data_IF_199667374772
#
_entry.id   IF_199667374772
#
_cell.length_a   1.000
_cell.length_b   1.000
_cell.length_c   1.000
_cell.angle_alpha   90.00
_cell.angle_beta   90.00
_cell.angle_gamma   90.00
#
_symmetry.space_group_name_H-M   'P 1'
#
loop_
_entity.id
_entity.type
_entity.pdbx_description
1 polymer ?
#
# COMPACT_ATOMS: atom_id res chain seq x y z
N UNK A 1 0.69 8.69 -21.21
CA UNK A 1 2.11 8.76 -21.30
C UNK A 1 2.77 8.04 -21.04
N UNK A 2 2.73 6.79 -20.24
CA UNK A 2 3.49 5.51 -19.92
C UNK A 2 3.52 4.84 -21.19
N UNK A 3 3.06 4.09 -22.20
CA UNK A 3 3.15 3.62 -23.39
C UNK A 3 3.46 4.44 -24.37
N UNK A 4 3.30 5.70 -24.11
CA UNK A 4 4.07 6.73 -25.55
C UNK A 4 5.73 6.31 -25.12
N UNK A 5 5.75 6.37 -23.67
CA UNK A 5 7.10 6.95 -23.37
C UNK A 5 8.06 5.88 -23.55
N UNK A 6 7.60 4.34 -23.56
CA UNK A 6 7.96 3.34 -23.76
C UNK A 6 8.39 2.74 -25.50
N UNK A 7 7.29 2.96 -26.27
CA UNK A 7 7.32 3.00 -27.66
C UNK A 7 8.48 4.10 -28.28
N UNK A 8 8.58 5.35 -27.52
CA UNK A 8 9.73 5.90 -28.11
C UNK A 8 10.72 5.37 -27.55
N UNK A 9 11.50 4.76 -26.40
CA UNK A 9 12.17 4.14 -25.94
C UNK A 9 12.98 2.87 -26.83
N UNK A 10 11.47 2.13 -27.21
CA UNK A 10 11.47 1.26 -28.20
C UNK A 10 12.28 1.60 -29.34
N UNK A 11 11.83 2.47 -30.04
CA UNK A 11 12.32 3.06 -31.10
C UNK A 11 14.07 3.74 -31.30
N UNK A 12 14.36 3.39 -29.95
CA UNK A 12 16.08 4.17 -29.44
C UNK A 12 17.20 3.00 -29.64
N UNK A 13 17.83 2.97 -31.30
CA UNK A 13 18.74 1.96 -31.45
C UNK A 13 19.83 1.60 -30.03
N UNK A 14 20.36 2.88 -29.35
CA UNK A 14 21.11 2.79 -28.26
C UNK A 14 20.66 1.37 -27.12
N UNK A 15 19.81 1.37 -26.77
CA UNK A 15 18.93 0.58 -25.68
C UNK A 15 19.50 -1.13 -26.05
N UNK A 16 19.22 -1.36 -27.48
CA UNK A 16 19.93 -2.57 -28.44
C UNK A 16 21.58 -2.44 -28.47
N UNK A 17 22.24 -1.96 -29.08
CA UNK A 17 23.13 -1.71 -29.26
C UNK A 17 23.91 -1.81 -28.26
N UNK A 18 23.79 -1.20 -27.18
CA UNK A 18 24.23 -1.50 -25.76
C UNK A 18 24.70 -2.82 -24.84
N UNK A 19 23.32 -3.66 -25.65
CA UNK A 19 23.60 -5.14 -24.97
C UNK A 19 23.77 -6.37 -26.65
N UNK A 20 24.45 -5.85 -27.49
CA UNK A 20 25.33 -6.57 -28.62
C UNK A 20 24.28 -6.81 -29.73
N UNK A 21 22.49 -5.60 -29.48
CA UNK A 21 21.66 -6.10 -30.74
C UNK A 21 21.76 -5.24 -31.80
N UNK A 22 22.37 -5.93 -32.71
CA UNK A 22 22.61 -4.97 -33.75
C UNK A 22 20.91 -4.43 -34.96
N UNK A 23 20.59 -5.35 -33.96
CA UNK A 23 18.31 -4.68 -34.91
C UNK A 23 17.70 -3.92 -33.71
N UNK A 24 16.64 -3.41 -33.67
CA UNK A 24 15.81 -3.25 -32.75
C UNK A 24 14.97 -4.50 -32.78
N UNK A 25 14.73 -5.27 -31.92
CA UNK A 25 13.68 -6.31 -31.73
C UNK A 25 12.64 -6.14 -30.38
N UNK A 26 11.74 -6.10 -30.89
CA UNK A 26 10.60 -5.56 -29.89
C UNK A 26 10.41 -5.72 -28.46
N UNK A 27 10.31 -7.88 -28.65
CA UNK A 27 10.44 -8.09 -27.27
C UNK A 27 11.71 -8.28 -26.57
N UNK A 28 12.93 -7.75 -26.60
CA UNK A 28 13.96 -7.40 -26.16
C UNK A 28 13.73 -6.57 -25.62
N UNK A 29 12.98 -5.38 -26.46
CA UNK A 29 13.30 -3.73 -26.23
C UNK A 29 12.47 -3.61 -25.11
N UNK A 30 11.11 -4.46 -24.83
CA UNK A 30 10.27 -4.48 -23.98
C UNK A 30 10.99 -5.13 -22.74
N UNK A 31 11.87 -6.30 -22.85
CA UNK A 31 12.12 -6.71 -22.02
C UNK A 31 13.63 -5.95 -20.86
N UNK A 32 14.14 -5.06 -22.01
CA UNK A 32 15.09 -4.37 -21.23
C UNK A 32 14.66 -3.05 -21.10
N UNK A 33 13.53 -2.48 -21.29
CA UNK A 33 13.02 -1.21 -20.24
C UNK A 33 12.40 -1.89 -19.14
N UNK A 34 11.54 -2.94 -19.17
CA UNK A 34 10.68 -3.11 -18.25
C UNK A 34 12.04 -3.97 -16.66
N UNK A 35 13.15 -3.94 -17.03
CA UNK A 35 14.44 -4.39 -16.58
C UNK A 35 15.23 -3.42 -15.69
N UNK A 36 15.26 -2.45 -16.64
CA UNK A 36 15.99 -0.82 -16.67
C UNK A 36 15.22 -0.01 -15.51
N UNK A 37 13.64 0.11 -15.77
CA UNK A 37 12.81 0.71 -14.66
C UNK A 37 12.24 0.11 -13.56
N UNK A 38 12.54 -1.44 -13.51
CA UNK A 38 12.18 -1.87 -11.87
C UNK A 38 13.62 -1.12 -11.24
N UNK A 39 14.49 -1.06 -10.96
CA UNK A 39 15.44 0.00 -9.88
C UNK A 39 14.50 1.11 -9.10
N UNK A 40 14.20 1.93 -10.73
CA UNK A 40 13.87 3.24 -10.54
C UNK A 40 12.01 3.18 -9.81
N UNK A 41 11.26 1.67 -10.07
CA UNK A 41 10.06 2.08 -9.28
C UNK A 41 10.06 1.54 -7.94
N UNK A 42 11.58 1.18 -7.78
CA UNK A 42 11.34 0.78 -6.39
C UNK A 42 11.57 2.18 -5.16
N UNK A 43 11.88 2.99 -5.73
CA UNK A 43 12.19 4.23 -5.28
C UNK A 43 11.15 4.70 -4.81
N UNK A 44 10.02 4.65 -5.69
CA UNK A 44 8.76 4.87 -5.84
C UNK A 44 7.64 4.25 -5.43
N UNK A 45 7.67 3.23 -4.64
CA UNK A 45 7.06 2.21 -3.99
C UNK A 45 6.69 2.65 -2.75
N UNK A 46 7.50 2.86 -1.98
CA UNK A 46 7.11 3.88 -1.10
C UNK A 46 5.85 4.74 -1.05
N UNK A 47 5.80 5.80 -1.71
CA UNK A 47 4.98 6.33 -2.11
C UNK A 47 3.69 6.09 -2.27
N UNK A 48 3.52 5.04 -3.02
CA UNK A 48 2.08 4.50 -3.17
C UNK A 48 1.83 3.56 -2.01
N UNK A 49 2.78 2.92 -1.35
CA UNK A 49 2.09 2.53 0.20
C UNK A 49 1.64 3.39 0.56
N UNK A 50 2.82 5.00 0.71
CA UNK A 50 2.10 5.77 1.48
C UNK A 50 -0.02 6.19 1.40
N UNK A 51 0.03 6.34 -0.07
CA UNK A 51 -1.15 6.63 -0.20
C UNK A 51 -2.23 5.42 0.24
N UNK A 52 -1.61 4.05 -0.29
CA UNK A 52 -2.32 3.06 0.69
C UNK A 52 -3.06 3.21 1.72
N UNK A 53 -1.88 3.29 2.51
CA UNK A 53 -1.53 3.48 3.96
C UNK A 53 -3.29 4.83 4.69
N UNK A 54 -3.17 5.42 3.98
CA UNK A 54 -3.96 6.51 4.10
C UNK A 54 -5.75 6.08 3.71
N UNK A 55 -5.51 5.51 2.61
CA UNK A 55 -6.90 4.91 2.12
C UNK A 55 -7.23 4.07 3.48
N UNK A 56 -6.38 3.42 3.54
CA UNK A 56 -6.98 2.41 4.81
C UNK A 56 -7.59 2.57 6.18
N UNK A 57 -6.57 3.92 6.57
CA UNK A 57 -7.03 4.74 7.76
C UNK A 57 -8.49 5.29 7.53
N UNK A 58 -8.93 5.73 6.17
CA UNK A 58 -10.17 6.35 6.04
C UNK A 58 -11.14 5.54 5.94
N UNK A 59 -11.03 4.29 5.38
CA UNK A 59 -11.73 3.27 5.53
C UNK A 59 -11.98 2.52 6.95
N UNK A 60 -11.22 2.56 7.81
CA UNK A 60 -10.79 1.97 9.06
C UNK A 60 -12.07 3.39 9.43
N UNK A 61 -12.15 4.79 9.73
CA UNK A 61 -12.51 5.94 10.04
C UNK A 61 -13.76 5.64 9.51
N UNK A 62 -14.37 5.35 8.64
CA UNK A 62 -15.75 5.12 7.59
C UNK A 62 -16.32 4.06 8.14
N UNK A 63 -15.60 2.89 8.48
CA UNK A 63 -16.45 1.95 9.68
C UNK A 63 -16.69 1.95 10.61
N UNK A 64 -16.29 3.04 10.84
CA UNK A 64 -16.65 3.81 13.11
C UNK A 64 -17.50 4.50 12.90
N UNK A 65 -18.25 5.19 11.39
CA UNK A 65 -18.71 6.10 11.35
C UNK A 65 -19.98 5.52 11.45
N UNK A 66 -20.25 4.30 10.29
CA UNK A 66 -21.23 3.64 9.92
C UNK A 66 -21.67 2.07 11.10
N UNK A 67 -20.90 2.26 12.05
CA UNK A 67 -20.78 0.86 13.07
C UNK A 67 -20.26 1.35 13.87
N UNK A 68 -20.89 2.19 15.44
CA UNK A 68 -20.35 2.81 16.11
C UNK A 68 -19.55 2.14 17.53
N UNK A 69 -18.97 0.74 16.97
CA UNK A 69 -18.77 -0.28 18.03
C UNK A 69 -17.67 -1.09 17.29
N UNK A 70 -16.29 -0.54 17.24
CA UNK A 70 -14.77 -1.04 16.94
C UNK A 70 -14.31 -2.44 17.36
N UNK A 71 -14.98 -2.74 18.57
CA UNK A 71 -14.76 -4.52 19.17
C UNK A 71 -15.31 -5.69 18.17
N UNK A 72 -16.48 -5.68 17.19
CA UNK A 72 -16.38 -6.41 16.20
C UNK A 72 -15.03 -6.58 14.85
N UNK A 73 -14.83 -5.54 14.80
CA UNK A 73 -13.53 -4.67 14.03
C UNK A 73 -12.34 -5.57 14.58
N UNK A 74 -11.82 -5.22 15.62
CA UNK A 74 -11.36 -5.56 16.60
C UNK A 74 -10.63 -7.09 16.39
N UNK A 75 -11.65 -7.88 16.84
CA UNK A 75 -11.91 -9.22 16.58
C UNK A 75 -11.26 -9.86 15.62
N UNK A 76 -12.29 -9.13 14.18
CA UNK A 76 -11.67 -9.64 13.05
C UNK A 76 -10.44 -9.86 12.73
N UNK A 77 -10.01 -8.38 13.14
CA UNK A 77 -8.21 -8.43 12.81
C UNK A 77 -7.57 -9.11 13.12
N UNK A 78 -7.68 -9.45 14.71
CA UNK A 78 -7.13 -10.22 15.62
C UNK A 78 -6.91 -11.89 15.21
N UNK A 79 -8.49 -12.27 14.55
CA UNK A 79 -8.69 -13.62 14.15
C UNK A 79 -7.90 -13.51 12.52
N UNK A 80 -7.91 -12.59 11.98
CA UNK A 80 -7.37 -12.43 10.83
C UNK A 80 -5.74 -12.76 10.52
N UNK A 81 -5.05 -12.07 11.29
CA UNK A 81 -3.64 -12.57 12.14
C UNK A 81 -3.08 -13.38 12.27
N UNK A 82 -4.15 -14.30 13.17
CA UNK A 82 -3.60 -15.52 13.60
C UNK A 82 -3.76 -16.31 12.08
N UNK A 83 -4.95 -16.20 11.84
CA UNK A 83 -5.19 -16.97 10.72
C UNK A 83 -4.27 -17.30 9.07
N UNK A 84 -3.58 -15.67 8.89
CA UNK A 84 -2.70 -15.33 8.16
C UNK A 84 -1.60 -15.71 8.73
N UNK A 85 -0.75 -15.91 9.88
CA UNK A 85 0.61 -16.08 10.87
C UNK A 85 1.20 -14.55 10.45
N UNK A 86 0.42 -13.58 10.66
CA UNK A 86 0.77 -11.85 10.39
C UNK A 86 1.77 -11.35 11.45
N UNK A 87 3.03 -10.88 10.58
CA UNK A 87 4.05 -10.24 11.49
C UNK A 87 3.14 -9.19 12.08
N UNK A 88 3.28 -9.26 13.71
CA UNK A 88 2.50 -8.12 14.58
C UNK A 88 3.38 -7.06 14.76
N UNK A 89 4.75 -7.26 14.65
CA UNK A 89 5.72 -6.09 15.08
C UNK A 89 6.37 -5.81 14.33
N UNK A 90 6.44 -5.58 12.69
CA UNK A 90 7.32 -5.51 11.56
C UNK A 90 7.96 -3.94 11.52
N UNK A 91 9.51 -4.16 12.02
CA UNK A 91 10.67 -3.15 11.72
C UNK A 91 10.23 -1.62 11.49
N UNK A 92 9.81 -0.55 11.72
CA UNK A 92 9.16 0.84 11.15
C UNK A 92 9.19 1.04 10.27
N UNK A 93 11.06 1.03 9.67
CA UNK A 93 11.41 1.11 8.08
C UNK A 93 10.54 0.20 7.25
N UNK A 94 10.76 -0.86 7.53
CA UNK A 94 10.48 -2.30 6.58
C UNK A 94 9.09 -1.93 6.58
N UNK A 95 8.02 -1.43 7.05
CA UNK A 95 6.43 -1.11 7.41
C UNK A 95 6.37 -0.29 6.64
N UNK A 96 7.20 1.35 6.40
CA UNK A 96 6.94 2.56 5.90
C UNK A 96 7.27 2.26 4.72
N UNK A 97 8.10 1.29 4.18
CA UNK A 97 9.18 0.99 2.60
C UNK A 97 7.79 0.36 1.80
N UNK A 98 7.60 -1.21 2.50
CA UNK A 98 6.88 -2.30 1.79
C UNK A 98 5.48 -2.55 1.82
N UNK A 99 5.25 -1.89 3.39
CA UNK A 99 3.50 -2.00 4.01
C UNK A 99 2.57 -1.80 3.24
N UNK A 100 1.40 -1.56 2.32
CA UNK A 100 0.11 -1.04 1.89
C UNK A 100 -0.03 -0.63 2.87
N UNK A 101 -0.78 -1.57 3.59
CA UNK A 101 -1.06 -0.89 4.71
C UNK A 101 -0.48 -0.73 6.22
N UNK A 102 -1.33 -0.28 7.13
CA UNK A 102 -0.51 -0.04 8.14
C UNK A 102 -0.66 -1.27 9.36
N UNK A 103 0.91 -1.39 9.83
CA UNK A 103 0.98 -2.77 10.87
C UNK A 103 -0.32 -3.04 11.86
N UNK A 104 -0.79 -4.18 11.58
CA UNK A 104 -1.98 -4.58 12.31
C UNK A 104 -2.11 -3.98 13.77
N UNK A 105 -1.19 -4.09 14.59
CA UNK A 105 -1.08 -3.27 15.53
C UNK A 105 -1.58 -1.80 15.80
N UNK A 106 -0.88 -0.82 15.01
CA UNK A 106 -1.37 0.43 14.72
C UNK A 106 -2.96 0.13 14.70
N UNK A 107 -3.38 -0.68 13.87
CA UNK A 107 -4.67 -0.49 13.16
C UNK A 107 -5.61 -1.13 14.78
N UNK A 108 -5.21 -2.20 15.26
CA UNK A 108 -5.75 -2.46 16.85
C UNK A 108 -6.19 -0.99 17.59
N UNK A 109 -5.02 -0.53 18.01
CA UNK A 109 -4.85 0.67 19.08
C UNK A 109 -5.38 1.58 18.79
N UNK A 110 -5.66 1.93 17.54
CA UNK A 110 -6.54 2.84 16.92
C UNK A 110 -8.05 2.68 16.80
N UNK A 111 -8.83 1.53 16.71
CA UNK A 111 -9.59 1.32 16.96
C UNK A 111 -10.02 1.08 18.46
N UNK A 112 -9.59 0.45 19.18
CA UNK A 112 -9.65 0.52 20.29
C UNK A 112 -9.44 2.34 21.38
N UNK A 113 -8.48 2.80 21.18
CA UNK A 113 -9.04 4.86 21.36
C UNK A 113 -10.77 4.89 20.94
N UNK A 114 -10.78 4.65 19.98
CA UNK A 114 -12.61 4.83 19.60
C UNK A 114 -13.09 3.70 20.13
N UNK A 115 -12.85 3.14 21.11
CA UNK A 115 -14.35 2.79 21.68
C UNK A 115 -14.81 3.15 23.36
N UNK A 116 -15.79 3.77 23.07
CA UNK A 116 -16.19 4.49 24.18
C UNK A 116 -15.91 3.42 25.54
N UNK A 117 -15.12 4.18 26.51
CA UNK A 117 -14.95 3.16 27.87
C UNK A 117 -16.17 2.72 28.75
N UNK A 118 -16.19 1.83 29.63
CA UNK A 118 -16.99 1.48 30.52
C UNK A 118 -17.83 2.38 31.24
N UNK A 119 -18.81 3.20 30.46
CA UNK A 119 -19.36 4.38 31.02
C UNK A 119 -19.74 5.68 30.04
N UNK A 120 -19.39 5.45 28.23
CA UNK A 120 -19.51 6.45 27.85
C UNK A 120 -20.93 6.45 26.87
N UNK A 121 -21.92 6.56 27.91
CA UNK A 121 -23.36 7.43 27.38
C UNK A 121 -22.74 8.87 26.57
N UNK A 122 -22.49 9.17 25.71
CA UNK A 122 -22.57 10.32 24.66
C UNK A 122 -21.63 11.17 23.84
N UNK A 123 -22.55 10.75 22.63
CA UNK A 123 -22.33 11.67 21.67
C UNK A 123 -23.28 10.82 20.42
N UNK A 124 -24.28 10.86 20.46
CA UNK A 124 -24.98 11.08 19.25
C UNK A 124 -25.64 12.40 19.49
N UNK A 125 -25.04 13.35 19.03
CA UNK A 125 -25.42 14.98 19.16
C UNK A 125 -24.24 15.09 18.22
N UNK A 126 -24.64 16.34 17.24
CA UNK A 126 -23.74 17.45 16.68
C UNK A 126 -22.57 16.97 14.89
N UNK A 127 -23.70 16.77 14.32
CA UNK A 127 -22.64 17.29 13.21
C UNK A 127 -24.09 18.19 12.23
N UNK A 128 -23.54 19.21 12.07
CA UNK A 128 -24.09 20.24 10.56
C UNK A 128 -23.92 19.84 9.52
#
# INVERSE_FOLDING_TARGET
>A
MGFYGVAKILDAPLIYETFGFSQPVAYVGLFLVTTLFNPLLFFIEPLGAAFSRRFEREADDYALLLIPNSAPMVKALKRLASDNLSNLNPHPLYAWFYYSHPPLLERILRLQESLPGPGGEAQTEALP
#
